data_IF_107328930511
#
_entry.id   IF_107328930511
#
_cell.length_a   1.000
_cell.length_b   1.000
_cell.length_c   1.000
_cell.angle_alpha   90.00
_cell.angle_beta   90.00
_cell.angle_gamma   90.00
#
_symmetry.space_group_name_H-M   'P 1'
#
loop_
_entity.id
_entity.type
_entity.pdbx_description
1 polymer ?
#
# COMPACT_ATOMS: atom_id res chain seq x y z
N UNK A 1 1.86 10.80 -7.64
CA UNK A 1 0.41 10.71 -8.05
C UNK A 1 0.06 9.46 -6.73
N UNK A 2 -1.19 10.06 -6.15
CA UNK A 2 -1.39 9.06 -4.91
C UNK A 2 -2.26 7.49 -5.34
N UNK A 3 -2.12 6.91 -4.85
CA UNK A 3 -3.02 5.25 -4.94
C UNK A 3 -4.10 5.52 -5.34
N UNK A 4 -5.03 6.33 -5.15
CA UNK A 4 -6.15 6.88 -5.78
C UNK A 4 -6.42 7.71 -6.70
N UNK A 5 -5.45 8.36 -7.17
CA UNK A 5 -5.42 8.92 -8.55
C UNK A 5 -5.58 7.98 -9.51
N UNK A 6 -4.41 6.72 -9.47
CA UNK A 6 -4.09 5.46 -10.26
C UNK A 6 -5.67 5.27 -10.78
N UNK A 7 -6.03 4.39 -9.11
CA UNK A 7 -7.22 4.43 -9.74
C UNK A 7 -9.07 4.79 -10.40
N UNK A 8 -8.34 5.93 -10.12
CA UNK A 8 -9.69 6.53 -10.78
C UNK A 8 -9.12 7.01 -12.25
N UNK A 9 -7.81 7.17 -12.60
CA UNK A 9 -7.47 7.66 -13.67
C UNK A 9 -7.98 6.71 -14.57
N UNK A 10 -7.38 5.27 -14.45
CA UNK A 10 -7.78 3.74 -15.17
C UNK A 10 -9.23 4.10 -15.21
N UNK A 11 -9.97 4.22 -14.45
CA UNK A 11 -11.62 3.66 -14.27
C UNK A 11 -11.94 4.99 -15.14
N UNK A 12 -11.99 6.51 -14.96
CA UNK A 12 -12.78 7.32 -15.94
C UNK A 12 -11.93 7.68 -17.04
N UNK A 13 -10.22 7.28 -17.32
CA UNK A 13 -9.86 7.85 -18.59
C UNK A 13 -10.09 6.45 -20.05
N UNK A 14 -10.39 5.28 -19.29
CA UNK A 14 -10.31 3.84 -20.10
C UNK A 14 -8.92 3.55 -20.32
N UNK A 15 -7.72 3.95 -19.45
CA UNK A 15 -6.83 3.45 -19.26
C UNK A 15 -6.28 2.54 -18.33
N UNK A 16 -5.03 1.86 -18.87
CA UNK A 16 -4.62 0.88 -18.19
C UNK A 16 -5.34 -0.43 -17.73
N UNK A 17 -5.86 -1.12 -16.99
CA UNK A 17 -7.06 -2.35 -16.92
C UNK A 17 -8.55 -2.22 -17.44
N UNK A 18 -8.43 -0.68 -17.68
CA UNK A 18 -9.83 -0.12 -18.69
C UNK A 18 -9.63 -0.05 -20.09
N UNK A 19 -8.06 -0.17 -20.64
CA UNK A 19 -8.35 -0.20 -21.95
C UNK A 19 -8.63 -1.41 -22.68
N UNK A 20 -9.52 -0.69 -23.84
CA UNK A 20 -10.62 -1.32 -24.11
C UNK A 20 -11.47 -2.34 -23.79
N UNK A 21 -11.92 -1.68 -22.59
CA UNK A 21 -13.08 -2.48 -21.80
C UNK A 21 -14.57 -2.04 -22.43
N UNK A 22 -15.59 -3.25 -22.69
CA UNK A 22 -16.82 -2.81 -23.51
C UNK A 22 -17.48 -2.07 -22.94
N UNK A 23 -17.48 -1.75 -21.53
CA UNK A 23 -18.51 -1.39 -20.72
C UNK A 23 -17.88 0.33 -20.65
N UNK A 24 -16.72 0.39 -20.62
CA UNK A 24 -15.60 2.39 -21.08
C UNK A 24 -15.99 2.18 -22.30
N UNK A 25 -15.99 1.86 -23.61
CA UNK A 25 -16.10 1.99 -24.79
C UNK A 25 -17.82 2.10 -24.67
N UNK A 26 -18.66 1.77 -24.13
CA UNK A 26 -20.34 2.07 -24.24
C UNK A 26 -20.72 3.88 -23.23
N UNK A 27 -19.92 3.39 -22.71
CA UNK A 27 -20.44 4.77 -21.14
C UNK A 27 -19.26 5.64 -21.54
N UNK A 28 -18.02 6.09 -21.71
CA UNK A 28 -17.12 6.62 -21.96
C UNK A 28 -16.94 6.70 -20.05
N UNK A 29 -16.61 5.63 -19.58
CA UNK A 29 -16.66 5.81 -18.37
C UNK A 29 -17.74 6.57 -17.13
N UNK A 30 -18.44 7.42 -17.75
CA UNK A 30 -19.52 8.13 -16.80
C UNK A 30 -20.12 7.32 -15.76
N UNK A 31 -20.36 6.46 -15.70
CA UNK A 31 -20.66 5.64 -14.59
C UNK A 31 -19.99 4.54 -14.02
N UNK A 32 -18.88 4.70 -13.89
CA UNK A 32 -17.89 3.91 -13.63
C UNK A 32 -17.36 4.33 -11.38
N UNK A 33 -17.77 3.28 -10.69
CA UNK A 33 -17.45 3.45 -9.77
C UNK A 33 -15.72 3.27 -9.38
N UNK A 34 -14.97 3.75 -9.61
CA UNK A 34 -13.62 2.94 -8.93
C UNK A 34 -12.94 2.37 -7.43
N UNK A 35 -14.34 2.93 -6.37
CA UNK A 35 -14.30 2.47 -5.40
C UNK A 35 -14.05 3.59 -4.39
N UNK A 36 -14.82 3.27 -3.11
CA UNK A 36 -14.98 4.29 -2.40
C UNK A 36 -14.33 4.15 -0.85
N UNK A 37 -14.30 5.10 0.16
CA UNK A 37 -13.85 5.29 1.30
C UNK A 37 -12.26 5.38 1.54
N UNK A 38 -11.64 4.37 2.38
CA UNK A 38 -10.12 4.74 2.94
C UNK A 38 -9.30 3.66 1.64
N UNK A 39 -8.66 4.31 0.94
CA UNK A 39 -7.48 3.68 -0.67
C UNK A 39 -6.63 2.45 0.73
N UNK A 40 -6.20 2.97 1.73
CA UNK A 40 -5.46 2.53 2.90
C UNK A 40 -5.65 1.65 3.96
N UNK A 41 -7.07 0.92 3.10
CA UNK A 41 -7.98 0.32 4.59
C UNK A 41 -7.53 -1.38 4.84
N UNK A 42 -7.50 -1.94 5.67
CA UNK A 42 -7.20 -3.25 6.01
C UNK A 42 -7.99 -4.39 5.78
N UNK A 43 -9.55 -3.37 5.61
CA UNK A 43 -10.76 -4.83 4.97
C UNK A 43 -11.09 -4.04 3.87
N UNK A 44 -11.31 -4.81 3.08
CA UNK A 44 -11.68 -4.12 1.78
C UNK A 44 -13.17 -5.70 1.25
N UNK A 45 -14.63 -4.61 1.03
CA UNK A 45 -15.60 -5.42 1.28
C UNK A 45 -16.00 -5.30 -0.75
N UNK A 46 -16.07 -6.19 -1.59
CA UNK A 46 -16.53 -6.16 -2.37
C UNK A 46 -17.99 -6.72 -2.97
N UNK A 47 -18.37 -5.88 -3.69
CA UNK A 47 -20.42 -5.89 -3.99
C UNK A 47 -19.85 -6.15 -5.49
N UNK A 48 -21.17 -6.68 -5.85
CA UNK A 48 -21.72 -7.19 -7.38
C UNK A 48 -21.15 -6.00 -8.40
N UNK A 49 -22.22 -5.16 -8.45
CA UNK A 49 -22.06 -3.91 -9.83
C UNK A 49 -22.73 -2.69 -9.04
N UNK A 50 -21.97 -1.60 -9.54
CA UNK A 50 -23.24 0.00 -8.87
C UNK A 50 -24.56 -0.17 -9.25
N UNK A 51 -25.13 0.27 -8.08
CA UNK A 51 -27.09 -0.09 -8.16
C UNK A 51 -27.25 1.42 -8.79
N UNK A 52 -26.47 2.37 -7.90
CA UNK A 52 -27.01 3.81 -8.39
C UNK A 52 -26.61 5.11 -9.46
N UNK A 53 -27.09 5.91 -9.24
CA UNK A 53 -26.37 6.40 -10.52
C UNK A 53 -25.18 7.32 -10.28
N UNK A 54 -24.40 7.22 -11.24
CA UNK A 54 -22.96 7.88 -10.61
C UNK A 54 -22.76 8.97 -12.15
N UNK A 55 -22.33 10.40 -11.16
CA UNK A 55 -22.32 11.27 -12.39
C UNK A 55 -20.91 11.89 -11.78
N UNK A 56 -20.29 11.66 -12.67
CA UNK A 56 -18.62 11.99 -12.26
C UNK A 56 -18.54 13.72 -12.70
N UNK A 57 -19.54 14.05 -13.48
CA UNK A 57 -19.37 15.46 -14.20
C UNK A 57 -19.58 16.54 -13.02
N UNK A 58 -19.91 16.06 -12.07
CA UNK A 58 -20.42 16.62 -10.68
C UNK A 58 -19.63 17.10 -9.87
N UNK A 59 -18.00 15.91 -10.45
CA UNK A 59 -16.93 16.42 -9.01
C UNK A 59 -15.46 16.62 -10.11
N UNK A 60 -15.06 17.33 -9.15
CA UNK A 60 -13.74 17.98 -9.71
C UNK A 60 -12.46 17.11 -9.56
N UNK A 61 -12.42 16.39 -8.27
CA UNK A 61 -11.85 15.20 -8.08
C UNK A 61 -12.50 14.00 -7.31
N UNK A 62 -11.69 12.78 -7.44
CA UNK A 62 -11.96 11.53 -6.65
C UNK A 62 -12.47 11.98 -5.18
N UNK A 63 -11.30 12.85 -4.49
CA UNK A 63 -11.42 13.21 -2.60
C UNK A 63 -12.83 13.66 -2.50
N UNK A 64 -13.55 14.43 -3.62
CA UNK A 64 -14.44 15.10 -3.56
C UNK A 64 -16.06 13.88 -3.81
N UNK A 65 -15.53 13.37 -4.53
CA UNK A 65 -16.88 12.11 -4.77
C UNK A 65 -16.62 11.38 -3.98
N UNK A 66 -15.67 10.90 -3.55
CA UNK A 66 -15.46 9.78 -2.41
C UNK A 66 -15.96 10.05 -1.13
N UNK A 67 -15.97 11.54 -0.83
CA UNK A 67 -16.78 12.47 0.41
C UNK A 67 -17.87 12.20 0.61
N UNK A 68 -18.49 12.52 -0.60
CA UNK A 68 -19.91 12.77 -1.02
C UNK A 68 -20.75 11.75 -0.76
N UNK A 69 -19.98 10.42 -1.78
CA UNK A 69 -20.82 9.35 -1.92
C UNK A 69 -20.69 8.06 -0.68
N UNK A 70 -19.20 8.27 0.37
CA UNK A 70 -19.71 7.55 1.22
C UNK A 70 -20.42 8.13 2.21
N UNK A 71 -19.99 9.35 2.46
CA UNK A 71 -20.97 10.12 3.03
C UNK A 71 -23.27 9.32 3.19
N UNK A 72 -23.27 9.11 1.71
CA UNK A 72 -24.55 8.79 1.02
C UNK A 72 -24.65 7.23 1.27
N UNK A 73 -23.56 6.30 0.78
CA UNK A 73 -23.19 4.95 1.25
C UNK A 73 -23.75 4.73 2.87
N UNK A 74 -23.15 5.15 3.49
CA UNK A 74 -23.35 5.08 4.68
C UNK A 74 -24.75 5.03 5.32
N UNK A 75 -25.59 6.23 4.46
CA UNK A 75 -26.91 6.30 4.89
C UNK A 75 -27.86 5.21 4.38
N UNK A 76 -27.27 4.23 2.64
CA UNK A 76 -28.15 3.14 2.12
C UNK A 76 -27.79 1.93 3.30
N UNK A 77 -28.79 1.02 3.00
CA UNK A 77 -29.25 0.18 3.26
C UNK A 77 -27.59 -0.76 3.45
N UNK A 78 -26.90 -1.03 2.62
CA UNK A 78 -25.71 -1.56 2.09
C UNK A 78 -25.17 -0.98 3.26
N UNK A 79 -24.81 0.51 3.57
CA UNK A 79 -23.71 1.19 4.03
C UNK A 79 -24.07 0.93 5.90
N UNK A 80 -25.49 0.98 6.07
CA UNK A 80 -25.83 0.77 7.74
C UNK A 80 -25.69 -1.32 7.88
N UNK A 81 -25.47 -1.79 6.95
CA UNK A 81 -25.58 -3.56 7.24
C UNK A 81 -24.46 -3.36 7.17
N UNK A 82 -23.01 -2.97 6.51
CA UNK A 82 -21.22 -3.06 6.92
C UNK A 82 -20.77 -2.80 8.11
N UNK A 83 -21.44 -1.59 7.99
CA UNK A 83 -21.26 -0.38 9.38
C UNK A 83 -21.31 -1.72 10.90
N UNK A 84 -22.34 -2.10 10.89
CA UNK A 84 -23.34 -2.44 12.28
C UNK A 84 -23.14 -3.90 12.11
N UNK A 85 -23.10 -5.31 11.40
CA UNK A 85 -22.27 -6.32 10.94
C UNK A 85 -20.89 -6.72 11.34
N UNK A 86 -20.37 -5.83 10.54
CA UNK A 86 -19.09 -6.29 10.34
C UNK A 86 -17.62 -4.81 10.33
N UNK A 87 -18.34 -4.03 10.98
CA UNK A 87 -17.17 -3.30 11.17
C UNK A 87 -17.88 -2.66 12.88
N UNK A 88 -18.92 -2.44 13.08
CA UNK A 88 -18.93 -1.90 14.88
C UNK A 88 -18.35 -2.96 15.81
N UNK A 89 -18.50 -4.42 15.28
CA UNK A 89 -17.88 -4.93 16.56
C UNK A 89 -16.32 -5.12 16.89
N UNK A 90 -15.67 -4.39 15.75
CA UNK A 90 -14.34 -4.60 16.18
C UNK A 90 -13.79 -2.66 16.10
N UNK A 91 -15.01 -1.85 16.35
CA UNK A 91 -14.72 -0.71 16.52
C UNK A 91 -14.19 -0.17 15.62
N UNK A 92 -14.47 0.15 14.02
CA UNK A 92 -13.82 0.42 13.06
C UNK A 92 -15.53 1.38 12.41
N UNK A 93 -15.14 2.29 11.48
CA UNK A 93 -16.23 2.89 11.02
C UNK A 93 -15.82 2.61 9.50
N UNK A 94 -16.69 2.73 8.44
CA UNK A 94 -16.90 2.65 7.22
C UNK A 94 -15.95 3.68 6.53
N UNK A 95 -15.52 4.64 6.99
CA UNK A 95 -14.62 5.20 6.45
C UNK A 95 -13.00 4.77 7.00
N UNK A 96 -12.97 3.59 7.68
CA UNK A 96 -11.63 2.63 8.09
C UNK A 96 -11.58 1.69 6.92
N UNK A 97 -12.53 1.17 6.25
CA UNK A 97 -12.80 0.10 4.82
C UNK A 97 -12.61 0.83 3.52
N UNK A 98 -12.23 -0.31 2.72
CA UNK A 98 -12.15 0.05 1.36
C UNK A 98 -13.84 -0.75 0.50
N UNK A 99 -14.40 0.15 -0.48
CA UNK A 99 -15.66 -0.68 -0.33
C UNK A 99 -15.50 -0.47 -2.24
N UNK A 100 -15.32 -1.76 -2.62
CA UNK A 100 -15.12 -1.81 -4.19
C UNK A 100 -16.13 -2.62 -4.76
N UNK A 101 -16.60 -2.55 -6.18
CA UNK A 101 -17.36 -3.76 -6.62
C UNK A 101 -17.07 -4.46 -7.66
N UNK A 102 -17.16 -5.36 -7.90
CA UNK A 102 -16.60 -6.46 -9.28
C UNK A 102 -16.34 -6.26 -10.19
N UNK A 103 -17.53 -5.64 -10.72
CA UNK A 103 -17.86 -5.23 -11.84
C UNK A 103 -17.57 -3.53 -11.68
N UNK A 104 -16.98 -2.60 -12.08
CA UNK A 104 -16.96 -1.07 -11.54
C UNK A 104 -17.80 -0.42 -12.38
N UNK A 105 -18.37 -0.39 -13.88
CA UNK A 105 -19.19 0.16 -14.58
C UNK A 105 -20.91 -0.44 -13.99
N UNK A 106 -21.79 0.32 -14.18
CA UNK A 106 -23.64 0.10 -13.92
C UNK A 106 -23.48 -0.14 -15.19
N UNK A 107 -24.12 -1.45 -15.29
CA UNK A 107 -24.78 -2.71 -16.59
C UNK A 107 -25.77 -2.05 -16.84
N UNK A 108 -26.88 -1.28 -16.29
CA UNK A 108 -28.12 -0.64 -16.84
C UNK A 108 -28.23 1.00 -16.37
N UNK A 109 -28.68 0.92 -17.42
CA UNK A 109 -29.65 2.45 -16.83
C UNK A 109 -30.76 2.70 -15.98
N UNK A 110 -31.69 3.97 -16.05
CA UNK A 110 -32.45 4.26 -14.95
C UNK A 110 -33.47 3.31 -15.23
N UNK A 111 -33.80 2.81 -16.30
CA UNK A 111 -35.11 2.57 -16.41
C UNK A 111 -34.97 0.44 -16.80
N UNK A 112 -33.17 0.29 -16.36
CA UNK A 112 -33.19 -1.55 -16.16
C UNK A 112 -33.02 -2.14 -17.67
N UNK A 113 -32.88 -0.89 -18.78
CA UNK A 113 -32.25 -1.16 -19.79
C UNK A 113 -31.18 -1.39 -19.81
N UNK A 114 -29.95 -2.70 -20.98
CA UNK A 114 -28.46 -3.13 -20.52
C UNK A 114 -28.16 -1.68 -21.39
N UNK A 115 -26.97 -1.48 -20.85
CA UNK A 115 -25.85 -0.48 -21.75
C UNK A 115 -24.65 -1.32 -22.75
N UNK A 116 -25.06 -2.15 -22.11
CA UNK A 116 -23.35 -3.12 -22.26
C UNK A 116 -23.71 -4.70 -21.73
N UNK A 117 -23.18 -5.54 -22.91
CA UNK A 117 -23.04 -7.01 -22.23
C UNK A 117 -22.34 -7.13 -20.84
N UNK A 118 -22.99 -7.55 -19.68
CA UNK A 118 -22.83 -7.35 -18.54
C UNK A 118 -21.60 -8.46 -18.14
N UNK A 119 -21.48 -9.89 -18.79
CA UNK A 119 -20.95 -10.58 -18.81
C UNK A 119 -19.14 -10.27 -19.62
N UNK A 120 -19.54 -9.88 -20.29
CA UNK A 120 -18.28 -9.23 -21.28
C UNK A 120 -17.07 -8.44 -20.46
N UNK A 121 -18.22 -7.17 -20.23
CA UNK A 121 -17.65 -6.22 -18.91
C UNK A 121 -16.66 -6.80 -17.66
N UNK A 122 -17.63 -7.56 -16.83
CA UNK A 122 -17.57 -8.50 -15.98
C UNK A 122 -15.96 -9.44 -15.76
N UNK A 123 -16.19 -9.88 -17.42
CA UNK A 123 -14.73 -10.65 -17.55
C UNK A 123 -13.19 -9.89 -17.63
N UNK A 124 -13.98 -8.50 -18.28
CA UNK A 124 -12.52 -7.64 -18.67
C UNK A 124 -11.90 -7.22 -17.20
N UNK A 125 -13.20 -6.74 -16.55
CA UNK A 125 -13.51 -5.92 -15.21
C UNK A 125 -12.54 -6.79 -14.45
N UNK A 126 -11.82 -7.90 -14.32
CA UNK A 126 -11.23 -8.72 -13.50
C UNK A 126 -9.55 -8.21 -13.56
N UNK A 127 -9.43 -7.14 -14.76
CA UNK A 127 -7.73 -7.03 -14.47
C UNK A 127 -7.93 -5.40 -13.71
N UNK A 128 -9.14 -4.90 -13.57
CA UNK A 128 -9.20 -3.70 -12.76
C UNK A 128 -9.68 -4.03 -11.07
N UNK A 129 -9.83 -5.10 -10.92
CA UNK A 129 -10.38 -5.86 -9.68
C UNK A 129 -9.01 -6.35 -9.25
N UNK A 130 -7.96 -6.83 -9.66
CA UNK A 130 -7.34 -7.62 -9.45
C UNK A 130 -6.08 -6.36 -9.25
N UNK A 131 -6.07 -5.06 -9.94
CA UNK A 131 -5.20 -4.42 -9.76
C UNK A 131 -5.21 -3.27 -8.35
N UNK A 132 -6.72 -3.17 -8.47
CA UNK A 132 -7.40 -2.05 -7.04
C UNK A 132 -6.82 -3.18 -6.06
N UNK A 133 -7.58 -3.97 -6.03
CA UNK A 133 -7.27 -5.17 -4.28
C UNK A 133 -5.31 -4.93 -4.29
N UNK A 134 -4.79 -5.11 -5.40
CA UNK A 134 -3.10 -5.61 -5.23
C UNK A 134 -2.59 -3.98 -4.47
N UNK A 135 -3.61 -3.04 -5.18
CA UNK A 135 -3.14 -1.57 -5.13
C UNK A 135 -3.47 -1.04 -3.46
N UNK A 136 -4.82 -1.60 -3.16
CA UNK A 136 -5.40 -1.16 -1.75
C UNK A 136 -4.61 -2.38 -0.48
N UNK A 137 -4.02 -3.25 -1.36
CA UNK A 137 -3.48 -4.40 -0.24
C UNK A 137 -3.81 -4.55 1.20
N UNK A 138 -5.56 -4.92 1.40
CA UNK A 138 -6.43 -5.48 2.14
C UNK A 138 -5.46 -6.51 3.64
N UNK A 139 -5.81 -6.30 4.55
CA UNK A 139 -5.53 -7.73 5.39
C UNK A 139 -6.51 -8.93 4.63
N UNK A 140 -7.75 -8.12 4.38
CA UNK A 140 -8.91 -9.52 4.13
C UNK A 140 -9.94 -8.81 2.85
N UNK A 141 -10.08 -9.43 2.56
CA UNK A 141 -11.77 -9.43 1.45
C UNK A 141 -12.64 -10.13 2.07
N UNK A 142 -13.69 -8.84 1.49
CA UNK A 142 -15.17 -9.96 2.08
C UNK A 142 -16.34 -9.50 0.73
N UNK A 143 -16.63 -10.54 0.43
CA UNK A 143 -17.35 -10.48 -1.07
C UNK A 143 -18.51 -10.52 -0.16
N UNK A 144 -19.79 -9.88 -1.35
CA UNK A 144 -20.92 -9.67 -0.75
C UNK A 144 -22.13 -10.42 -2.24
N UNK A 145 -22.50 -11.78 -1.79
CA UNK A 145 -22.60 -12.16 -3.22
C UNK A 145 -22.81 -13.39 -4.04
N UNK A 146 -22.86 -13.54 -5.07
CA UNK A 146 -22.51 -15.05 -5.57
C UNK A 146 -21.76 -13.94 -6.77
N UNK A 147 -21.85 -12.97 -7.42
CA UNK A 147 -21.39 -12.52 -8.99
C UNK A 147 -19.94 -12.31 -8.06
N UNK A 148 -20.43 -11.21 -6.98
CA UNK A 148 -19.00 -10.78 -5.99
C UNK A 148 -18.00 -11.55 -5.88
N UNK A 149 -18.20 -12.83 -5.57
CA UNK A 149 -17.66 -13.85 -5.05
C UNK A 149 -16.60 -15.05 -5.91
N UNK A 150 -17.45 -14.95 -7.02
CA UNK A 150 -16.77 -15.88 -8.22
C UNK A 150 -16.08 -14.48 -9.11
N UNK A 151 -16.45 -13.49 -9.53
CA UNK A 151 -15.18 -12.32 -9.62
C UNK A 151 -14.24 -12.24 -9.09
N UNK A 152 -14.02 -12.23 -7.81
CA UNK A 152 -13.25 -11.55 -6.80
C UNK A 152 -12.34 -12.89 -6.75
N UNK A 153 -12.57 -13.98 -6.56
CA UNK A 153 -11.52 -15.35 -6.68
C UNK A 153 -11.10 -15.43 -7.87
N UNK A 154 -11.66 -15.04 -9.18
CA UNK A 154 -11.16 -15.11 -10.34
C UNK A 154 -10.12 -14.12 -10.05
N UNK A 155 -10.33 -12.79 -9.50
CA UNK A 155 -9.11 -11.93 -10.29
C UNK A 155 -8.03 -11.91 -8.94
N UNK A 156 -8.30 -12.76 -7.75
CA UNK A 156 -6.97 -13.17 -6.63
C UNK A 156 -6.57 -14.29 -7.11
N UNK A 157 -6.58 -15.07 -8.58
CA UNK A 157 -6.01 -16.37 -8.92
C UNK A 157 -6.63 -17.48 -8.86
N UNK A 158 -7.98 -17.54 -8.40
CA UNK A 158 -8.64 -19.23 -8.35
C UNK A 158 -9.08 -19.35 -9.73
N UNK A 159 -9.00 -20.80 -10.43
CA UNK A 159 -9.21 -21.00 -11.36
C UNK A 159 -10.80 -20.77 -11.67
N UNK A 160 -11.42 -20.56 -13.50
CA UNK A 160 -12.94 -20.17 -13.35
C UNK A 160 -13.32 -21.07 -13.11
N UNK A 161 -12.98 -22.35 -13.31
CA UNK A 161 -13.98 -23.70 -13.14
C UNK A 161 -13.88 -24.08 -11.33
N UNK A 162 -13.63 -23.49 -10.64
CA UNK A 162 -13.06 -23.67 -9.09
C UNK A 162 -14.21 -22.76 -8.73
N UNK A 163 -14.02 -21.34 -9.15
CA UNK A 163 -14.80 -20.07 -8.31
C UNK A 163 -16.64 -20.54 -8.71
N UNK A 164 -16.57 -20.46 -10.14
CA UNK A 164 -18.27 -20.95 -10.49
C UNK A 164 -18.94 -22.07 -9.70
N UNK A 165 -18.23 -23.29 -8.84
CA UNK A 165 -18.81 -24.63 -8.07
C UNK A 165 -19.08 -23.87 -6.81
N UNK A 166 -18.51 -22.57 -6.20
CA UNK A 166 -19.09 -22.13 -4.94
C UNK A 166 -20.37 -21.64 -4.77
N UNK A 167 -21.01 -22.04 -3.76
CA UNK A 167 -22.25 -21.69 -3.31
C UNK A 167 -22.74 -20.85 -2.36
N UNK A 168 -22.17 -19.71 -2.27
CA UNK A 168 -22.12 -18.74 -1.25
C UNK A 168 -23.45 -19.52 0.14
N UNK A 169 -24.28 -19.76 -0.35
CA UNK A 169 -25.31 -19.81 0.77
C UNK A 169 -24.41 -21.36 1.45
N UNK A 170 -23.46 -22.33 1.17
CA UNK A 170 -23.00 -23.07 1.28
C UNK A 170 -21.58 -23.18 2.01
N UNK A 171 -20.74 -22.09 1.22
CA UNK A 171 -19.33 -22.16 1.24
C UNK A 171 -19.07 -20.98 1.63
N UNK A 172 -20.06 -20.18 2.43
CA UNK A 172 -19.74 -19.00 3.33
C UNK A 172 -18.80 -19.22 4.54
N UNK A 173 -18.27 -17.54 4.97
CA UNK A 173 -17.41 -17.61 5.84
C UNK A 173 -15.55 -17.84 5.29
N UNK A 174 -14.92 -18.39 6.18
CA UNK A 174 -13.60 -17.84 5.83
C UNK A 174 -13.18 -19.22 3.92
N UNK A 175 -12.77 -18.21 3.29
CA UNK A 175 -12.50 -18.95 1.90
C UNK A 175 -10.95 -20.15 2.12
N UNK A 176 -11.47 -21.34 1.62
CA UNK A 176 -10.37 -22.60 1.71
C UNK A 176 -9.45 -22.02 0.78
N UNK A 177 -9.74 -21.52 -0.45
CA UNK A 177 -8.50 -21.08 -1.58
C UNK A 177 -7.45 -20.57 -1.24
N UNK A 178 -6.50 -20.67 -1.24
CA UNK A 178 -4.78 -20.30 -1.11
C UNK A 178 -4.39 -19.20 -2.07
N UNK A 179 -4.64 -18.16 -1.79
CA UNK A 179 -5.01 -16.62 -2.01
C UNK A 179 -4.19 -15.66 -1.72
N UNK A 180 -3.17 -14.57 -2.10
CA UNK A 180 -3.11 -13.93 -1.62
C UNK A 180 -2.92 -12.69 -0.40
N UNK A 181 -4.62 -13.00 -0.65
CA UNK A 181 -5.38 -12.09 0.47
C UNK A 181 -6.21 -13.04 0.91
N UNK A 182 -6.38 -13.45 2.29
CA UNK A 182 -7.55 -14.08 2.69
C UNK A 182 -8.87 -13.47 2.48
N UNK A 183 -9.77 -14.56 1.71
CA UNK A 183 -11.51 -14.18 1.34
C UNK A 183 -12.41 -14.60 2.56
N UNK A 184 -13.38 -13.89 2.68
CA UNK A 184 -14.54 -14.15 3.40
C UNK A 184 -15.73 -14.20 2.24
N UNK A 185 -16.34 -14.85 2.43
CA UNK A 185 -17.46 -14.91 1.48
C UNK A 185 -18.90 -15.04 2.21
N UNK A 186 -19.53 -14.06 2.03
CA UNK A 186 -21.17 -13.81 2.87
C UNK A 186 -22.09 -13.36 1.94
N UNK A 187 -23.51 -13.64 1.81
CA UNK A 187 -24.28 -13.26 1.30
C UNK A 187 -24.51 -11.47 1.23
N UNK A 188 -25.20 -11.57 -0.02
CA UNK A 188 -25.19 -9.79 -0.47
C UNK A 188 -26.87 -9.32 0.60
N UNK A 189 -26.43 -8.17 1.27
CA UNK A 189 -27.52 -7.67 2.03
C UNK A 189 -29.02 -7.19 1.44
N UNK A 190 -28.76 -7.85 0.49
CA UNK A 190 -30.15 -7.71 -0.16
C UNK A 190 -31.29 -8.67 0.10
N UNK A 191 -30.16 -9.66 0.71
CA UNK A 191 -31.11 -10.82 0.95
C UNK A 191 -31.72 -11.01 2.16
N UNK A 192 -32.79 -11.44 2.33
CA UNK A 192 -33.80 -11.84 3.52
C UNK A 192 -33.54 -12.79 4.30
N UNK A 193 -32.73 -13.53 3.95
CA UNK A 193 -31.73 -14.51 4.72
C UNK A 193 -30.59 -14.20 5.36
N UNK A 194 -29.66 -13.34 5.52
CA UNK A 194 -28.69 -13.14 5.79
C UNK A 194 -29.45 -12.68 7.33
N UNK A 195 -29.83 -12.08 7.92
CA UNK A 195 -30.80 -11.54 8.71
C UNK A 195 -31.17 -12.65 9.84
N UNK A 196 -31.38 -13.97 9.50
CA UNK A 196 -32.14 -15.38 9.99
C UNK A 196 -31.31 -16.67 9.92
N UNK A 197 -29.58 -16.14 9.88
CA UNK A 197 -29.54 -17.27 9.17
C UNK A 197 -27.63 -17.58 10.25
N UNK A 198 -27.36 -18.88 9.87
CA UNK A 198 -26.33 -18.67 10.88
C UNK A 198 -24.62 -18.19 10.05
N UNK A 199 -25.02 -18.04 9.36
CA UNK A 199 -24.01 -16.79 8.14
C UNK A 199 -23.59 -15.37 9.04
N UNK A 200 -24.27 -14.91 9.77
CA UNK A 200 -23.19 -13.99 10.16
C UNK A 200 -22.54 -14.15 11.30
N UNK A 201 -22.77 -15.09 12.53
CA UNK A 201 -21.97 -15.59 13.32
C UNK A 201 -20.30 -15.85 12.37
N UNK A 202 -20.19 -16.82 11.66
CA UNK A 202 -19.40 -17.37 11.02
C UNK A 202 -18.70 -16.21 9.85
N UNK A 203 -19.49 -15.09 9.83
CA UNK A 203 -18.37 -13.93 9.08
C UNK A 203 -17.87 -13.82 10.09
N UNK A 204 -18.49 -13.33 11.06
CA UNK A 204 -17.63 -12.08 11.83
C UNK A 204 -16.93 -12.79 12.53
N UNK A 205 -16.30 -14.43 12.67
CA UNK A 205 -15.76 -15.06 13.54
C UNK A 205 -14.56 -15.27 12.57
N UNK A 206 -14.74 -15.23 11.24
CA UNK A 206 -13.79 -15.50 9.89
C UNK A 206 -13.11 -13.90 9.85
N UNK A 207 -13.59 -13.28 9.85
CA UNK A 207 -13.33 -11.68 10.17
C UNK A 207 -12.23 -11.59 11.32
N UNK A 208 -12.90 -11.99 12.06
CA UNK A 208 -12.08 -11.44 13.69
C UNK A 208 -10.52 -12.44 14.09
N UNK A 209 -10.96 -13.73 13.44
CA UNK A 209 -9.75 -14.36 13.19
C UNK A 209 -8.87 -14.05 12.59
N UNK A 210 -8.79 -13.90 11.11
CA UNK A 210 -8.24 -12.60 10.02
C UNK A 210 -7.47 -11.40 10.38
N UNK A 211 -8.23 -10.73 11.38
CA UNK A 211 -8.04 -9.50 11.77
C UNK A 211 -6.45 -9.47 13.17
N UNK A 212 -7.00 -11.01 13.81
CA UNK A 212 -6.03 -11.09 14.79
C UNK A 212 -4.64 -11.81 14.46
N UNK A 213 -5.23 -12.54 13.41
CA UNK A 213 -3.60 -13.91 13.07
C UNK A 213 -2.46 -12.45 12.64
N UNK A 214 -2.80 -11.18 12.75
CA UNK A 214 -1.78 -10.49 12.42
C UNK A 214 -1.61 -9.16 13.70
N UNK A 215 -2.06 -9.58 15.14
CA UNK A 215 -2.16 -9.17 16.09
C UNK A 215 -1.14 -9.85 17.48
N UNK A 216 -0.39 -11.16 16.79
CA UNK A 216 0.37 -11.69 17.82
C UNK A 216 1.17 -10.59 18.81
N UNK A 217 0.54 -10.93 19.88
CA UNK A 217 1.71 -9.86 21.18
C UNK A 217 3.18 -10.35 20.67
N UNK A 218 3.39 -9.31 20.65
CA UNK A 218 5.24 -9.20 21.50
C UNK A 218 5.62 -9.57 22.58
N UNK A 219 5.44 -11.25 22.87
CA UNK A 219 6.67 -11.48 24.29
C UNK A 219 8.25 -10.89 24.05
N UNK A 220 8.24 -10.00 24.96
CA UNK A 220 9.65 -9.73 24.83
C UNK A 220 10.32 -10.79 25.64
N UNK A 221 12.21 -10.55 25.01
CA UNK A 221 12.99 -11.57 25.74
C UNK A 221 12.54 -11.31 27.12
N UNK A 222 12.39 -12.84 28.06
CA UNK A 222 12.12 -12.76 29.07
C UNK A 222 14.09 -12.66 29.64
N UNK A 223 14.13 -11.67 30.21
CA UNK A 223 15.33 -11.57 30.94
C UNK A 223 15.39 -12.73 32.13
N UNK A 224 15.92 -13.61 32.09
CA UNK A 224 16.57 -14.34 33.10
C UNK A 224 17.30 -13.44 33.84
N UNK A 225 17.03 -13.32 35.49
CA UNK A 225 17.72 -13.34 36.45
C UNK A 225 17.59 -12.01 37.05
N UNK A 226 17.04 -12.02 38.33
CA UNK A 226 17.38 -11.90 40.01
C UNK A 226 16.26 -12.31 40.55
N UNK A 227 16.88 -13.64 41.30
CA UNK A 227 15.99 -13.95 42.40
C UNK A 227 16.40 -12.57 44.05
N UNK A 228 15.59 -12.41 44.89
CA UNK A 228 15.82 -12.03 45.96
C UNK A 228 16.31 -10.62 45.96
N UNK A 229 15.29 -9.64 46.38
CA UNK A 229 15.00 -9.30 47.82
C UNK A 229 13.71 -8.61 48.86
N UNK A 230 13.52 -8.72 49.59
CA UNK A 230 11.99 -8.30 50.08
C UNK A 230 12.07 -6.53 50.73
N UNK A 231 11.01 -6.64 50.68
CA UNK A 231 10.57 -5.17 51.79
C UNK A 231 10.49 -3.73 51.67
N UNK A 232 8.55 -4.06 51.99
CA UNK A 232 8.09 -2.72 52.27
C UNK A 232 8.00 -1.44 51.81
N UNK A 233 6.47 -0.81 51.89
CA UNK A 233 5.59 0.05 52.14
C UNK A 233 5.57 1.73 52.06
N UNK A 234 4.30 2.30 51.17
CA UNK A 234 3.77 3.30 51.56
C UNK A 234 4.31 4.55 51.35
N UNK A 235 3.72 5.32 50.35
CA UNK A 235 2.82 6.56 51.18
C UNK A 235 2.68 7.68 49.87
N UNK A 236 1.24 7.86 50.18
CA UNK A 236 0.71 9.28 49.37
C UNK A 236 1.27 10.65 48.98
N UNK A 237 1.39 11.18 48.02
CA UNK A 237 0.98 12.52 48.13
C UNK A 237 0.87 13.55 46.81
N UNK A 238 -0.36 13.28 46.50
CA UNK A 238 -0.55 15.43 46.07
C UNK A 238 -0.42 16.09 45.85
N UNK A 239 -0.36 17.01 44.14
CA UNK A 239 -1.00 18.05 43.62
C UNK A 239 -0.22 19.25 44.10
N UNK A 240 -0.13 20.64 43.53
CA UNK A 240 -0.36 21.20 42.58
C UNK A 240 0.52 21.87 41.22
N UNK A 241 -0.17 22.14 39.94
CA UNK A 241 -1.02 22.71 39.55
C UNK A 241 -0.13 24.68 39.77
N UNK A 242 0.36 25.14 38.72
CA UNK A 242 0.50 26.60 38.29
C UNK A 242 0.26 26.97 37.00
N UNK A 243 -1.12 27.44 36.40
CA UNK A 243 -1.17 27.83 35.39
C UNK A 243 -0.43 29.21 34.88
N UNK A 244 -0.08 29.72 33.73
CA UNK A 244 0.12 31.41 33.26
C UNK A 244 0.37 30.77 31.71
N UNK A 245 -0.10 31.30 31.27
CA UNK A 245 -0.36 31.87 29.40
C UNK A 245 0.56 33.09 29.23
N UNK A 246 1.07 32.99 28.36
CA UNK A 246 1.86 34.40 27.69
C UNK A 246 1.99 33.92 26.38
N UNK A 247 0.89 34.83 25.46
CA UNK A 247 1.21 35.17 23.86
C UNK A 247 2.03 36.01 23.81
N UNK A 248 3.23 36.05 22.83
CA UNK A 248 4.26 37.07 22.21
C UNK A 248 4.45 35.93 20.97
N UNK A 249 4.01 36.58 19.35
CA UNK A 249 4.47 36.93 18.30
C UNK A 249 5.45 36.59 17.59
N UNK A 250 5.55 36.20 16.61
CA UNK A 250 6.42 35.59 15.54
C UNK A 250 7.46 37.37 15.29
N UNK A 251 8.30 37.02 15.20
CA UNK A 251 8.88 38.24 13.99
C UNK A 251 10.52 37.20 13.57
N UNK A 252 10.64 36.51 12.39
CA UNK A 252 12.17 36.27 12.04
C UNK A 252 13.28 37.24 12.40
N UNK A 253 14.38 36.84 11.92
CA UNK A 253 15.50 36.83 11.72
C UNK A 253 16.30 35.87 10.81
N UNK A 254 16.40 36.59 9.87
CA UNK A 254 17.79 36.91 8.45
C UNK A 254 19.36 36.38 8.86
N UNK A 255 19.63 36.16 7.83
CA UNK A 255 21.11 35.79 7.12
C UNK A 255 22.46 37.04 7.65
N UNK A 256 23.30 36.33 8.52
CA UNK A 256 23.80 36.73 7.82
C UNK A 256 25.46 36.02 8.62
N UNK A 257 26.32 36.24 7.56
CA UNK A 257 27.96 34.89 7.68
C UNK A 257 29.02 35.23 8.49
N UNK A 258 29.59 34.88 9.70
CA UNK A 258 30.60 34.66 9.64
C UNK A 258 32.01 34.14 10.67
N UNK A 259 32.91 33.28 10.79
CA UNK A 259 34.17 33.17 11.30
C UNK A 259 33.77 32.15 12.45
N UNK A 260 34.09 31.06 12.21
CA UNK A 260 35.51 30.25 12.67
C UNK A 260 36.27 29.98 14.42
N UNK A 261 36.12 29.15 15.03
CA UNK A 261 37.08 28.31 15.94
C UNK A 261 36.85 27.12 15.95
N UNK A 262 37.54 26.00 15.38
CA UNK A 262 37.14 24.56 15.60
C UNK A 262 37.78 24.02 17.53
N UNK A 263 36.90 23.04 17.34
CA UNK A 263 37.19 21.55 18.24
C UNK A 263 36.78 20.59 17.60
N UNK A 264 38.39 20.13 17.43
CA UNK A 264 38.03 18.84 17.02
C UNK A 264 37.22 17.21 17.96
N UNK A 265 36.14 17.19 17.47
CA UNK A 265 35.53 16.02 18.20
C UNK A 265 35.35 15.02 17.03
N UNK A 266 36.12 13.65 17.93
CA UNK A 266 36.59 13.23 16.75
C UNK A 266 35.85 11.95 15.63
N UNK A 267 36.42 11.95 14.27
CA UNK A 267 35.76 10.83 13.86
C UNK A 267 35.39 9.44 14.05
N UNK A 268 33.89 9.58 14.18
CA UNK A 268 33.00 8.91 14.38
C UNK A 268 32.51 8.17 13.05
N UNK A 269 32.27 7.48 11.73
CA UNK A 269 31.60 7.50 11.01
C UNK A 269 30.41 6.24 11.52
N UNK A 270 29.55 6.66 11.66
CA UNK A 270 28.52 5.74 11.18
C UNK A 270 26.66 5.95 10.98
N UNK A 271 26.30 7.15 10.91
CA UNK A 271 25.11 7.36 10.41
C UNK A 271 24.62 7.64 9.00
N UNK A 272 24.76 6.29 8.43
CA UNK A 272 24.55 6.65 6.84
C UNK A 272 22.85 6.67 6.59
N UNK A 273 22.24 7.46 6.09
CA UNK A 273 20.63 7.34 5.58
C UNK A 273 20.17 6.26 5.10
N UNK A 274 18.59 6.03 5.31
CA UNK A 274 18.05 4.77 4.93
C UNK A 274 16.70 5.97 4.11
N UNK A 275 16.72 5.36 2.63
CA UNK A 275 15.93 5.49 1.95
C UNK A 275 14.93 4.42 1.76
N UNK A 276 13.50 4.77 2.01
CA UNK A 276 12.57 4.05 1.10
C UNK A 276 11.70 4.45 -0.19
N UNK A 277 12.27 3.53 -1.06
CA UNK A 277 12.23 3.59 -2.43
C UNK A 277 11.01 2.49 -3.20
N UNK A 278 10.24 3.61 -3.56
CA UNK A 278 8.42 2.45 -4.48
C UNK A 278 9.66 2.24 -6.17
N UNK A 279 9.06 1.18 -6.54
CA UNK A 279 9.36 0.66 -7.64
C UNK A 279 8.31 0.01 -8.57
N UNK A 280 8.30 0.33 -9.61
CA UNK A 280 7.43 -0.43 -10.54
C UNK A 280 8.15 -1.86 -11.02
N UNK A 281 7.10 -2.94 -11.39
CA UNK A 281 7.69 -4.01 -11.42
C UNK A 281 8.10 -4.43 -12.40
N UNK A 282 8.11 -4.02 -13.56
CA UNK A 282 8.44 -4.16 -14.86
C UNK A 282 9.76 -3.82 -15.15
N UNK A 283 10.03 -2.05 -14.52
CA UNK A 283 11.24 -1.75 -15.05
C UNK A 283 12.63 -2.17 -14.24
N UNK A 284 11.93 -2.34 -12.81
CA UNK A 284 12.64 -3.14 -11.69
C UNK A 284 13.12 -4.30 -11.75
N UNK A 285 12.40 -5.38 -12.29
CA UNK A 285 13.48 -6.33 -13.04
C UNK A 285 14.71 -6.27 -14.16
N UNK A 286 14.14 -5.56 -14.80
CA UNK A 286 15.22 -5.43 -16.03
C UNK A 286 16.40 -4.59 -15.46
N UNK A 287 16.76 -3.75 -14.42
CA UNK A 287 18.01 -3.03 -14.21
C UNK A 287 18.14 -3.12 -12.51
N UNK A 288 17.38 -3.99 -11.78
CA UNK A 288 17.97 -4.59 -10.95
C UNK A 288 17.38 -6.08 -9.88
N UNK A 289 16.67 -7.05 -10.80
CA UNK A 289 16.46 -8.20 -10.62
C UNK A 289 17.97 -9.43 -10.95
N UNK A 290 18.65 -8.68 -12.21
CA UNK A 290 19.70 -9.07 -12.18
C UNK A 290 21.16 -7.86 -13.13
N UNK A 291 21.85 -8.57 -13.08
CA UNK A 291 23.16 -6.77 -12.89
C UNK A 291 22.99 -6.98 -14.71
N UNK A 292 22.85 -5.33 -14.89
CA UNK A 292 23.13 -4.83 -16.30
C UNK A 292 24.55 -5.35 -16.64
N UNK A 293 25.16 -5.99 -18.19
CA UNK A 293 26.26 -6.10 -18.44
C UNK A 293 26.31 -5.02 -19.51
N UNK A 294 27.22 -4.17 -18.36
CA UNK A 294 27.88 -2.85 -19.48
C UNK A 294 28.10 -3.10 -20.80
N UNK A 295 29.46 -4.14 -21.20
CA UNK A 295 29.59 -4.92 -22.09
C UNK A 295 28.89 -4.54 -23.13
N UNK A 296 27.50 -4.87 -23.14
CA UNK A 296 26.79 -4.50 -24.23
C UNK A 296 26.40 -3.20 -24.69
N UNK A 297 26.77 -2.31 -23.99
CA UNK A 297 26.10 -1.11 -23.91
C UNK A 297 27.29 -0.27 -23.86
N UNK A 298 28.52 -0.26 -25.05
CA UNK A 298 29.77 0.34 -24.90
C UNK A 298 28.89 2.30 -25.29
N UNK A 299 28.25 2.40 -25.71
CA UNK A 299 27.58 4.33 -25.59
C UNK A 299 26.82 4.00 -23.75
N UNK A 300 26.99 3.63 -23.18
CA UNK A 300 26.22 3.79 -21.52
C UNK A 300 26.92 5.20 -21.06
N UNK A 301 26.43 5.55 -20.02
CA UNK A 301 26.39 7.41 -19.10
C UNK A 301 28.08 7.08 -18.54
N UNK A 302 28.59 7.81 -18.80
CA UNK A 302 30.13 7.91 -18.30
C UNK A 302 30.20 7.85 -16.86
N UNK A 303 29.10 7.66 -15.91
CA UNK A 303 28.89 7.69 -14.70
C UNK A 303 28.81 5.89 -14.43
N UNK A 304 28.50 4.91 -15.31
CA UNK A 304 28.38 3.67 -15.73
C UNK A 304 29.88 2.93 -16.39
N UNK A 305 30.23 4.02 -16.93
CA UNK A 305 31.50 3.64 -17.80
C UNK A 305 32.49 2.79 -17.10
N UNK A 306 33.20 2.25 -17.66
CA UNK A 306 34.23 1.06 -16.78
C UNK A 306 33.99 0.13 -15.81
N UNK A 307 32.58 -0.43 -15.72
CA UNK A 307 31.88 -1.06 -15.06
C UNK A 307 31.54 -2.36 -16.02
N UNK A 308 31.71 -3.63 -15.17
CA UNK A 308 31.03 -4.65 -16.26
C UNK A 308 29.92 -4.97 -16.01
N UNK A 309 29.61 -4.63 -14.98
CA UNK A 309 28.30 -5.05 -14.70
C UNK A 309 27.61 -4.12 -13.61
N UNK A 310 26.50 -3.53 -13.51
CA UNK A 310 25.77 -2.66 -12.89
C UNK A 310 24.58 -2.67 -12.38
N UNK A 311 24.01 -2.77 -11.10
CA UNK A 311 22.03 -2.58 -10.80
C UNK A 311 22.24 -0.86 -10.72
N UNK A 312 20.98 -0.50 -11.50
CA UNK A 312 20.90 0.78 -11.14
C UNK A 312 19.18 1.30 -11.25
N UNK A 313 18.97 2.36 -10.18
CA UNK A 313 17.45 2.30 -10.35
C UNK A 313 17.61 4.32 -10.42
N UNK A 314 16.09 4.60 -10.73
CA UNK A 314 16.06 5.82 -10.90
C UNK A 314 14.37 6.53 -10.44
N UNK A 315 14.93 7.79 -10.37
CA UNK A 315 13.45 8.56 -9.77
C UNK A 315 13.13 9.60 -10.88
N UNK A 316 11.86 10.52 -10.82
CA UNK A 316 11.51 11.37 -12.00
C UNK A 316 12.16 12.53 -11.28
N UNK A 317 12.40 13.39 -12.02
CA UNK A 317 13.44 14.71 -11.64
C UNK A 317 11.81 15.60 -11.37
N UNK A 318 11.76 16.71 -9.89
CA UNK A 318 10.66 16.89 -9.38
C UNK A 318 11.16 17.45 -8.41
N UNK A 319 10.85 18.56 -7.46
CA UNK A 319 11.58 19.55 -6.58
C UNK A 319 11.54 18.86 -5.23
N UNK A 320 10.27 17.91 -5.54
CA UNK A 320 10.78 16.60 -3.68
C UNK A 320 11.51 15.42 -4.18
N UNK A 321 11.59 14.96 -5.24
CA UNK A 321 12.40 13.70 -5.49
C UNK A 321 13.71 13.94 -5.64
N UNK A 322 14.06 15.51 -6.15
CA UNK A 322 16.00 15.88 -6.42
C UNK A 322 15.82 16.26 -4.72
N UNK A 323 15.28 17.04 -4.21
CA UNK A 323 15.80 17.29 -2.78
C UNK A 323 15.96 16.27 -1.82
N UNK A 324 15.39 15.17 -1.96
CA UNK A 324 15.81 13.56 -1.37
C UNK A 324 17.06 13.06 -2.24
N UNK A 325 17.05 13.29 -3.75
CA UNK A 325 18.48 12.54 -4.36
C UNK A 325 19.59 13.43 -3.72
N UNK A 326 19.39 14.50 -3.45
CA UNK A 326 20.72 14.89 -3.25
C UNK A 326 21.45 14.89 -2.00
N UNK A 327 20.36 14.32 -1.34
CA UNK A 327 20.83 13.96 0.23
C UNK A 327 21.50 12.48 0.15
N UNK A 328 21.52 11.48 -0.81
CA UNK A 328 21.68 10.41 -1.28
C UNK A 328 23.32 10.40 -0.98
N UNK A 329 24.19 9.34 -0.75
CA UNK A 329 25.43 9.68 -0.20
C UNK A 329 25.82 8.31 -0.68
N UNK A 330 27.33 7.64 -0.72
CA UNK A 330 27.70 6.16 -1.44
C UNK A 330 27.88 5.98 -0.01
N UNK A 331 27.13 4.78 0.21
CA UNK A 331 26.67 3.62 1.24
C UNK A 331 25.37 3.73 2.08
N UNK A 332 24.50 4.91 1.43
CA UNK A 332 23.20 4.93 2.57
C UNK A 332 22.39 3.63 2.17
N UNK A 333 21.50 3.39 3.16
CA UNK A 333 20.57 2.20 3.00
C UNK A 333 19.59 1.99 2.19
N UNK A 334 19.64 1.63 0.78
CA UNK A 334 17.88 1.43 0.14
C UNK A 334 17.35 0.22 0.39
N UNK A 335 15.91 0.43 0.60
CA UNK A 335 14.63 -0.75 0.74
C UNK A 335 13.61 -0.48 -0.36
N UNK A 336 13.61 -0.95 -1.50
CA UNK A 336 13.14 -1.05 -2.39
C UNK A 336 11.75 -1.61 -2.32
N UNK A 337 10.57 -1.14 -2.32
CA UNK A 337 9.08 -1.66 -1.70
C UNK A 337 8.16 -1.47 -3.37
N UNK A 338 7.19 -2.30 -3.18
CA UNK A 338 5.92 -2.49 -4.06
C UNK A 338 4.57 -3.09 -3.68
N UNK A 339 4.13 -3.49 -3.51
CA UNK A 339 2.52 -3.81 -3.27
C UNK A 339 2.65 -4.73 -2.16
N UNK A 340 2.80 -3.48 -1.29
CA UNK A 340 2.66 -4.09 0.27
C UNK A 340 3.73 -4.90 0.62
N UNK A 341 5.03 -4.92 0.11
CA UNK A 341 6.66 -5.66 0.61
C UNK A 341 7.48 -4.47 -0.02
N UNK A 342 8.61 -5.10 0.90
CA UNK A 342 9.97 -4.69 0.82
C UNK A 342 10.70 -6.01 0.17
N UNK A 343 11.04 -5.57 -1.21
CA UNK A 343 11.90 -7.39 -2.28
C UNK A 343 12.94 -7.04 -2.17
N UNK A 344 13.52 -6.04 -2.07
CA UNK A 344 15.07 -6.23 -1.83
C UNK A 344 15.60 -4.82 -1.47
N UNK A 345 16.67 -5.26 -0.90
CA UNK A 345 17.67 -3.86 -0.34
C UNK A 345 18.72 -3.91 -1.11
N UNK A 346 20.00 -2.56 -0.81
CA UNK A 346 20.61 -2.25 -1.00
C UNK A 346 21.98 -0.84 -0.49
N UNK A 347 22.99 -0.71 -0.83
CA UNK A 347 23.21 0.71 -0.84
C UNK A 347 23.53 1.47 -2.25
N UNK A 348 23.87 2.47 -2.14
CA UNK A 348 23.55 3.98 -2.98
C UNK A 348 25.12 3.88 -3.50
N UNK A 349 25.58 3.50 -4.28
CA UNK A 349 26.56 3.31 -4.82
C UNK A 349 27.11 4.75 -5.74
N UNK A 350 27.00 5.28 -6.80
CA UNK A 350 27.25 6.67 -7.75
C UNK A 350 25.92 7.28 -8.03
N UNK A 351 25.69 8.60 -7.71
CA UNK A 351 24.70 9.22 -8.08
C UNK A 351 24.75 10.16 -8.71
N UNK A 352 23.91 10.17 -10.17
CA UNK A 352 24.18 11.17 -11.75
C UNK A 352 22.87 11.44 -12.19
N UNK A 353 22.84 12.66 -12.91
CA UNK A 353 21.59 13.11 -13.55
C UNK A 353 21.51 12.70 -15.11
N UNK A 354 20.70 11.46 -15.88
CA UNK A 354 21.24 11.42 -17.05
C UNK A 354 20.21 12.07 -17.78
N UNK A 355 20.86 13.80 -18.14
CA UNK A 355 20.02 14.60 -19.48
C UNK A 355 19.96 13.67 -20.23
N UNK A 356 20.53 13.04 -21.00
CA UNK A 356 20.62 12.29 -22.35
C UNK A 356 19.55 11.12 -21.96
N UNK A 357 19.02 10.59 -21.39
CA UNK A 357 18.32 10.05 -20.94
C UNK A 357 17.92 8.36 -21.30
N UNK A 358 19.71 8.71 -21.43
CA UNK A 358 20.19 6.94 -22.09
C UNK A 358 19.30 5.72 -20.99
N UNK A 359 19.12 5.82 -19.66
CA UNK A 359 18.76 4.43 -18.90
C UNK A 359 17.25 4.47 -19.03
N UNK A 360 16.63 5.46 -19.12
CA UNK A 360 15.03 5.65 -19.15
C UNK A 360 14.87 4.99 -21.06
N UNK A 361 15.62 5.72 -21.84
CA UNK A 361 14.82 5.09 -23.39
C UNK A 361 15.74 3.27 -23.59
N UNK A 362 16.87 3.29 -23.03
CA UNK A 362 17.02 2.03 -23.47
C UNK A 362 16.35 0.49 -22.60
N UNK A 363 16.47 1.14 -20.69
CA UNK A 363 15.60 0.11 -20.15
C UNK A 363 14.22 0.20 -19.67
N UNK A 364 13.76 1.29 -19.65
CA UNK A 364 12.46 1.81 -18.88
C UNK A 364 11.47 2.27 -20.10
N UNK A 365 11.44 1.60 -21.98
CA UNK A 365 10.24 2.27 -22.49
C UNK A 365 10.13 3.51 -22.13
N UNK A 366 11.18 4.95 -22.13
CA UNK A 366 11.14 5.99 -21.92
C UNK A 366 10.35 7.00 -20.66
N UNK A 367 10.17 5.87 -19.74
CA UNK A 367 9.68 6.24 -18.17
C UNK A 367 10.38 7.65 -18.27
N UNK A 368 10.38 8.53 -17.67
CA UNK A 368 10.75 10.11 -16.92
C UNK A 368 11.39 9.92 -15.87
N UNK A 369 12.23 8.94 -15.83
CA UNK A 369 13.13 8.99 -14.70
C UNK A 369 14.44 9.48 -15.38
N UNK A 370 15.24 10.21 -14.50
CA UNK A 370 16.59 10.81 -14.94
C UNK A 370 17.38 10.88 -13.70
N UNK A 371 17.08 11.23 -12.28
CA UNK A 371 17.94 10.86 -11.33
C UNK A 371 18.27 9.43 -11.05
N UNK A 372 19.10 9.55 -11.45
CA UNK A 372 19.94 7.67 -11.04
C UNK A 372 20.46 7.21 -10.16
N UNK A 373 20.71 6.13 -9.69
CA UNK A 373 21.76 6.35 -9.16
C UNK A 373 21.72 4.57 -9.34
N UNK A 374 23.25 3.95 -8.50
CA UNK A 374 23.98 3.20 -8.65
C UNK A 374 23.17 2.12 -7.46
N UNK A 375 23.18 0.80 -7.59
CA UNK A 375 22.91 -0.19 -5.88
C UNK A 375 23.46 -1.16 -6.16
N UNK A 376 24.52 -1.44 -4.89
CA UNK A 376 25.78 -1.95 -4.41
C UNK A 376 25.32 -3.29 -3.06
N UNK A 377 25.80 -3.72 -3.05
CA UNK A 377 25.72 -4.52 -2.09
C UNK A 377 24.24 -5.18 -1.76
N UNK A 378 23.52 -5.60 -3.50
CA UNK A 378 22.17 -5.97 -3.31
C UNK A 378 21.92 -7.20 -2.85
N UNK A 379 20.62 -7.23 -1.82
CA UNK A 379 20.21 -8.80 -1.15
C UNK A 379 18.64 -8.80 -1.39
N UNK A 380 17.96 -9.89 -2.31
CA UNK A 380 16.64 -10.01 -2.04
C UNK A 380 16.13 -10.35 -0.75
N UNK A 381 14.74 -9.92 -0.40
CA UNK A 381 14.16 -9.90 0.73
C UNK A 381 12.53 -10.24 0.88
N UNK A 382 12.49 -10.70 1.75
CA UNK A 382 10.44 -10.48 1.89
C UNK A 382 10.05 -10.04 3.16
N UNK A 383 9.80 -8.81 3.24
CA UNK A 383 9.07 -8.13 4.78
C UNK A 383 8.03 -6.95 4.61
N UNK A 384 7.00 -7.59 4.89
CA UNK A 384 5.98 -6.36 4.70
C UNK A 384 6.09 -5.39 5.14
N UNK A 385 5.34 -4.33 4.30
CA UNK A 385 5.53 -3.35 4.53
C UNK A 385 5.24 -2.86 6.51
N UNK A 386 3.84 -3.32 7.18
CA UNK A 386 4.04 -3.40 8.42
C UNK A 386 5.08 -3.48 9.18
N UNK A 387 5.94 -4.73 8.62
CA UNK A 387 6.66 -4.69 9.89
C UNK A 387 8.06 -3.81 9.65
N UNK A 388 8.35 -3.24 8.62
CA UNK A 388 8.99 -2.00 8.21
C UNK A 388 8.77 -0.82 8.86
N UNK A 389 7.47 -0.78 8.92
CA UNK A 389 6.89 0.57 9.32
C UNK A 389 6.89 0.20 11.08
N UNK A 390 7.00 -1.04 11.93
CA UNK A 390 7.39 -1.37 13.47
C UNK A 390 8.70 -1.00 13.16
N UNK A 391 9.62 -1.45 12.65
CA UNK A 391 11.21 -0.91 12.68
C UNK A 391 11.89 -0.03 12.68
N UNK A 392 10.92 1.13 12.14
CA UNK A 392 11.37 2.31 11.81
C UNK A 392 9.86 3.64 12.55
N UNK A 393 9.09 2.71 13.66
CA UNK A 393 8.43 3.32 14.24
C UNK A 393 7.30 4.16 14.10
N UNK A 394 7.07 3.75 12.24
CA UNK A 394 5.54 4.57 11.59
C UNK A 394 4.55 4.09 11.81
N UNK A 395 3.54 4.13 11.84
CA UNK A 395 2.34 3.92 12.32
C UNK A 395 1.88 2.92 11.09
N UNK A 396 1.25 1.60 11.75
CA UNK A 396 0.78 0.90 10.57
C UNK A 396 0.75 0.78 9.24
N UNK A 397 -0.36 1.89 8.74
CA UNK A 397 -0.91 2.49 7.58
C UNK A 397 0.11 3.08 6.73
N UNK A 398 1.34 3.45 7.43
CA UNK A 398 2.44 4.41 6.64
C UNK A 398 2.78 4.21 4.99
N UNK A 399 2.06 4.97 4.46
CA UNK A 399 2.61 4.45 2.74
C UNK A 399 3.80 5.45 2.35
N UNK A 400 5.52 4.78 2.03
CA UNK A 400 6.42 6.12 1.79
C UNK A 400 5.74 6.50 0.26
N UNK A 401 5.79 7.90 -0.29
CA UNK A 401 5.62 8.72 -1.14
C UNK A 401 6.27 9.03 -1.98
N UNK A 402 6.92 8.35 -2.77
CA UNK A 402 7.62 8.28 -3.18
C UNK A 402 8.92 8.34 -2.59
N UNK A 403 10.46 8.13 -3.76
CA UNK A 403 11.36 8.09 -2.74
C UNK A 403 11.39 8.63 -1.54
N UNK A 404 11.53 8.38 -0.24
CA UNK A 404 11.48 9.12 1.21
C UNK A 404 12.97 8.82 2.02
N UNK A 405 13.97 9.84 2.43
CA UNK A 405 14.24 9.11 3.18
C UNK A 405 14.11 9.51 4.61
N UNK A 406 14.07 8.08 5.35
CA UNK A 406 13.98 8.15 6.95
C UNK A 406 14.43 8.82 7.68
N UNK A 407 13.69 9.69 8.67
CA UNK A 407 13.94 11.14 9.77
C UNK A 407 15.05 10.22 10.44
N UNK A 408 16.00 11.00 11.12
CA UNK A 408 16.98 10.53 11.91
C UNK A 408 16.52 9.78 13.15
N UNK A 409 15.83 10.69 13.90
CA UNK A 409 15.32 10.29 15.12
C UNK A 409 14.39 8.86 15.12
N UNK A 410 14.41 8.35 13.72
CA UNK A 410 13.34 7.03 13.34
C UNK A 410 14.96 5.98 13.07
N UNK A 411 15.44 6.26 13.33
CA UNK A 411 17.27 5.88 12.81
C UNK A 411 17.91 5.33 14.35
N UNK A 412 16.92 5.07 14.80
CA UNK A 412 17.65 4.86 16.73
C UNK A 412 18.40 3.59 16.84
N UNK A 413 18.69 2.40 15.94
CA UNK A 413 19.90 1.99 16.15
C UNK A 413 20.54 1.53 14.56
N UNK A 414 21.90 1.31 14.87
CA UNK A 414 22.60 1.34 13.85
C UNK A 414 22.11 0.40 13.29
N UNK A 415 22.38 1.32 11.92
CA UNK A 415 22.19 0.36 10.25
C UNK A 415 22.46 -1.06 10.38
N UNK A 416 23.47 -1.43 11.38
CA UNK A 416 23.67 -2.70 11.14
C UNK A 416 22.49 -3.45 11.78
N UNK A 417 22.05 -2.71 12.87
CA UNK A 417 20.47 -4.04 13.39
C UNK A 417 19.20 -4.04 12.55
N UNK A 418 19.22 -3.08 11.93
CA UNK A 418 18.08 -2.71 10.94
C UNK A 418 18.08 -3.50 10.40
N UNK A 419 19.48 -3.97 9.07
CA UNK A 419 19.44 -5.14 8.63
C UNK A 419 19.16 -6.02 9.12
N UNK A 420 19.93 -6.34 10.26
CA UNK A 420 20.13 -8.15 10.74
C UNK A 420 18.16 -8.20 11.33
N UNK A 421 17.89 -7.05 11.44
CA UNK A 421 16.64 -7.71 12.50
C UNK A 421 15.55 -8.09 10.79
N UNK A 422 15.89 -6.73 9.66
CA UNK A 422 15.32 -7.51 8.39
C UNK A 422 16.01 -8.97 7.91
N UNK A 423 17.28 -9.34 7.92
CA UNK A 423 17.55 -10.51 7.57
C UNK A 423 16.77 -11.67 8.42
N UNK A 424 17.07 -11.35 9.20
CA UNK A 424 16.04 -12.46 10.22
C UNK A 424 15.30 -12.50 10.02
N UNK A 425 13.99 -11.56 9.78
CA UNK A 425 12.46 -11.29 9.24
C UNK A 425 12.49 -12.30 7.86
N UNK A 426 13.51 -11.97 6.93
CA UNK A 426 13.35 -12.98 5.74
C UNK A 426 13.87 -14.22 5.80
N UNK A 427 14.52 -14.83 7.04
CA UNK A 427 14.98 -16.07 6.57
C UNK A 427 14.04 -16.60 7.89
N UNK A 428 13.56 -16.30 8.75
CA UNK A 428 11.97 -17.10 9.15
C UNK A 428 10.97 -17.72 8.24
N UNK A 429 10.93 -16.43 7.56
CA UNK A 429 9.04 -16.81 6.26
C UNK A 429 9.99 -17.19 5.11
N UNK A 430 11.06 -17.11 4.69
CA UNK A 430 11.64 -18.51 3.80
C UNK A 430 11.64 -20.08 4.41
N UNK A 431 11.51 -20.69 5.50
CA UNK A 431 11.12 -21.91 6.01
C UNK A 431 10.14 -22.16 5.88
N UNK A 432 9.07 -21.37 5.74
CA UNK A 432 7.24 -21.73 5.65
C UNK A 432 7.27 -22.28 4.65
#
# INVERSE_FOLDING_TARGET
>A
MNLADEIVRNAQEGDGPCASCPAHEATEGWCVNPGLSNPDAEVMFVTEEPSHSIDWGRYETWASYNEEYTRKFQGWKGGRFLQRQYLDPFGLALDDAWIADSLKCRPEDEKGSALFDKNSAAQHCLFYLKDEIATVDPQVIVTLGAAATERTLRAVGVSAGKARRLKVSQDFGRCEFDTDWPVIITLHWAQRTVKHSEFLPVVKQALKDVLNENQEPLTGPETRSNMHRTDEKKSTTTKPSINESKTETYMEPSDHLDSNAGKSRGTNSSSRDVFLVPFDHGNFERTMADPVDLAEYPECAPELSGQREARFWGTRDGSRNRRTFEQMTPGDLLLFYNNGQYVSMGRVGKTFDDSEKWVSTTFWGGAPSSLIYTVINYESISVPRKAMNKIFGYKSQYYPQGITRVADDRVNNSITVIRQAIQTFTKRNSKV
#
